data_IF_480425676033
#
_entry.id   IF_480425676033
#
_cell.length_a   1.000
_cell.length_b   1.000
_cell.length_c   1.000
_cell.angle_alpha   90.00
_cell.angle_beta   90.00
_cell.angle_gamma   90.00
#
_symmetry.space_group_name_H-M   'P 1'
#
loop_
_entity.id
_entity.type
_entity.pdbx_description
1 polymer ?
#
# COMPACT_ATOMS: atom_id res chain seq x y z
N UNK A 1 -22.03 1.17 -7.34
CA UNK A 1 -20.42 1.74 -6.53
C UNK A 1 -19.61 0.41 -6.61
N UNK A 2 -19.81 -0.44 -6.21
CA UNK A 2 -18.69 -1.89 -6.42
C UNK A 2 -18.43 -2.38 -8.08
N UNK A 3 -19.37 -1.99 -8.85
CA UNK A 3 -19.07 -1.96 -10.15
C UNK A 3 -17.76 -1.09 -10.96
N UNK A 4 -17.29 0.27 -10.25
CA UNK A 4 -16.67 1.07 -10.79
C UNK A 4 -15.15 1.22 -9.68
N UNK A 5 -15.12 0.24 -9.05
CA UNK A 5 -13.82 -0.27 -8.80
C UNK A 5 -12.61 -1.07 -9.37
N UNK A 6 -11.90 -1.09 -9.47
CA UNK A 6 -11.15 -1.41 -9.97
C UNK A 6 -10.54 -2.85 -9.44
N UNK A 7 -11.14 -3.86 -9.03
CA UNK A 7 -10.63 -4.88 -8.05
C UNK A 7 -9.44 -5.26 -8.22
N UNK A 8 -9.47 -5.66 -9.87
CA UNK A 8 -7.86 -6.15 -9.93
C UNK A 8 -6.76 -5.43 -10.10
N UNK A 9 -6.59 -4.51 -9.93
CA UNK A 9 -5.47 -3.29 -9.45
C UNK A 9 -5.45 -3.27 -8.54
N UNK A 10 -6.59 -3.19 -7.53
CA UNK A 10 -6.79 -2.73 -6.09
C UNK A 10 -5.84 -4.24 -5.98
N UNK A 11 -6.66 -5.67 -5.68
CA UNK A 11 -5.63 -6.41 -5.82
C UNK A 11 -4.20 -6.95 -5.80
N UNK A 12 -4.28 -6.58 -7.01
CA UNK A 12 -2.70 -6.70 -7.84
C UNK A 12 -1.78 -5.81 -7.12
N UNK A 13 -2.00 -4.87 -6.91
CA UNK A 13 -1.47 -3.52 -6.38
C UNK A 13 -0.96 -4.28 -4.91
N UNK A 14 -2.05 -4.45 -4.22
CA UNK A 14 -1.78 -5.05 -2.76
C UNK A 14 -0.99 -6.05 -2.45
N UNK A 15 -0.90 -7.07 -3.52
CA UNK A 15 -0.29 -8.47 -3.48
C UNK A 15 1.19 -7.93 -4.67
N UNK A 16 1.27 -7.04 -4.65
CA UNK A 16 2.62 -6.66 -5.43
C UNK A 16 3.27 -5.94 -4.41
N UNK A 17 2.75 -5.14 -3.48
CA UNK A 17 3.25 -4.37 -2.38
C UNK A 17 4.16 -5.27 -1.25
N UNK A 18 3.30 -6.45 -0.87
CA UNK A 18 3.60 -6.82 -0.19
C UNK A 18 4.80 -8.46 -0.80
N UNK A 19 4.42 -8.66 -1.83
CA UNK A 19 5.99 -9.11 -2.31
C UNK A 19 7.21 -8.66 -2.13
N UNK A 20 7.21 -7.25 -2.42
CA UNK A 20 7.88 -6.75 -2.40
C UNK A 20 8.69 -6.31 -0.97
N UNK A 21 7.79 -6.14 0.16
CA UNK A 21 7.67 -6.15 0.92
C UNK A 21 8.75 -7.24 1.84
N UNK A 22 8.20 -8.19 2.08
CA UNK A 22 9.06 -9.60 2.03
C UNK A 22 10.51 -9.86 1.31
N UNK A 23 10.36 -9.67 -0.29
CA UNK A 23 11.39 -9.78 -0.40
C UNK A 23 12.54 -8.67 0.33
N UNK A 24 12.09 -7.63 0.37
CA UNK A 24 13.27 -7.20 1.12
C UNK A 24 13.24 -7.47 2.73
N UNK A 25 12.75 -7.61 3.36
CA UNK A 25 12.68 -8.40 4.79
C UNK A 25 13.13 -9.39 5.39
N UNK A 26 13.08 -10.24 4.29
CA UNK A 26 13.54 -11.58 3.96
C UNK A 26 15.15 -11.50 4.30
N UNK A 27 16.07 -11.11 3.84
CA UNK A 27 17.39 -10.92 3.60
C UNK A 27 18.15 -10.33 4.95
N UNK A 28 16.88 -8.82 5.00
CA UNK A 28 17.55 -8.61 6.42
C UNK A 28 16.76 -8.79 7.19
N UNK A 29 16.17 -9.78 7.84
CA UNK A 29 15.68 -10.24 8.51
C UNK A 29 16.71 -11.93 9.03
N UNK A 30 17.67 -12.30 8.30
CA UNK A 30 18.63 -13.31 8.51
C UNK A 30 19.74 -12.70 9.42
N UNK A 31 19.77 -11.69 9.87
CA UNK A 31 21.13 -10.93 10.86
C UNK A 31 20.22 -10.44 11.86
N UNK A 32 21.52 -10.20 12.66
CA UNK A 32 20.79 -8.93 14.00
C UNK A 32 20.93 -8.10 13.62
N UNK A 33 21.79 -7.37 12.65
CA UNK A 33 21.82 -5.93 12.54
C UNK A 33 20.63 -5.96 11.21
N UNK A 34 20.62 -6.53 10.26
CA UNK A 34 19.59 -6.14 9.60
C UNK A 34 18.52 -6.67 9.89
N UNK A 35 17.94 -7.38 11.18
CA UNK A 35 16.86 -7.28 11.86
C UNK A 35 16.68 -5.55 12.31
N UNK A 36 17.56 -4.99 13.36
CA UNK A 36 17.64 -3.56 13.72
C UNK A 36 17.73 -3.08 12.59
N UNK A 37 18.14 -2.96 11.61
CA UNK A 37 17.46 -2.08 10.24
C UNK A 37 16.60 -2.12 10.14
N UNK A 38 15.45 -3.41 9.87
CA UNK A 38 14.45 -3.66 8.93
C UNK A 38 13.47 -2.67 10.31
N UNK A 39 13.77 -3.24 11.81
CA UNK A 39 12.93 -2.37 13.17
C UNK A 39 12.23 -0.77 12.52
N UNK A 40 13.34 -0.45 12.26
CA UNK A 40 13.84 0.93 11.53
C UNK A 40 13.01 1.78 10.56
N UNK A 41 13.11 0.61 9.51
CA UNK A 41 12.67 1.20 8.10
C UNK A 41 11.29 0.99 7.78
N UNK A 42 10.42 -0.24 8.44
CA UNK A 42 9.31 -0.85 8.29
C UNK A 42 8.40 -0.23 8.35
N UNK A 43 8.42 0.97 8.95
CA UNK A 43 7.31 2.02 9.27
C UNK A 43 7.17 2.56 7.85
N UNK A 44 8.04 3.64 7.39
CA UNK A 44 8.48 4.26 6.81
C UNK A 44 8.35 3.20 5.23
N UNK A 45 9.16 1.99 5.24
CA UNK A 45 8.95 1.49 3.98
C UNK A 45 7.09 0.85 3.57
N UNK A 46 6.52 0.49 4.31
CA UNK A 46 5.13 0.25 4.66
C UNK A 46 4.72 1.31 3.47
N UNK A 47 4.50 2.75 4.32
CA UNK A 47 3.81 4.06 4.02
C UNK A 47 4.30 4.08 2.63
N UNK A 48 5.20 3.97 2.26
CA UNK A 48 6.01 4.41 0.74
C UNK A 48 5.31 3.02 -0.19
N UNK A 49 5.49 2.00 0.45
CA UNK A 49 4.44 0.97 -1.01
C UNK A 49 3.90 0.88 -1.07
N UNK A 50 2.94 1.09 0.54
CA UNK A 50 1.40 1.35 -0.07
C UNK A 50 0.80 2.99 -0.61
N UNK A 51 1.66 3.59 -0.59
CA UNK A 51 1.11 4.43 -0.99
C UNK A 51 1.65 4.87 -2.84
N UNK A 52 2.53 4.11 -3.24
CA UNK A 52 2.52 3.90 -4.61
C UNK A 52 1.64 3.12 -5.30
N UNK A 53 1.24 2.11 -4.14
CA UNK A 53 0.62 1.11 -4.81
C UNK A 53 -0.79 1.80 -4.80
N UNK A 54 -1.02 2.33 -3.92
CA UNK A 54 -2.77 3.38 -3.79
C UNK A 54 -2.61 4.03 -5.11
N UNK A 55 -1.52 5.02 -5.11
CA UNK A 55 -1.42 5.88 -6.55
C UNK A 55 -1.38 5.03 -7.86
N UNK A 56 -1.04 4.17 -7.84
CA UNK A 56 -0.74 3.11 -9.30
C UNK A 56 -2.20 2.63 -9.61
N UNK A 57 -2.71 2.42 -8.25
CA UNK A 57 -3.85 1.73 -8.34
C UNK A 57 -5.53 2.64 -9.20
N UNK A 58 -5.59 3.53 -8.28
CA UNK A 58 -6.12 4.64 -7.77
C UNK A 58 -5.49 5.46 -9.74
N UNK A 59 -4.72 5.98 -10.18
CA UNK A 59 -4.86 6.70 -11.20
C UNK A 59 -5.59 6.24 -12.34
N UNK A 60 -5.99 4.61 -13.07
CA UNK A 60 -6.74 4.68 -13.79
C UNK A 60 -7.95 4.80 -13.29
N UNK A 61 -8.52 4.66 -12.20
CA UNK A 61 -9.85 4.98 -11.50
C UNK A 61 -10.81 6.27 -12.40
N UNK A 62 -12.00 5.93 -13.06
CA UNK A 62 -13.12 6.68 -13.00
C UNK A 62 -13.33 7.73 -11.95
N UNK A 63 -13.35 7.48 -11.12
CA UNK A 63 -13.80 7.96 -9.42
C UNK A 63 -13.45 7.11 -8.37
N UNK A 64 -13.74 7.68 -6.96
CA UNK A 64 -13.46 6.78 -6.00
C UNK A 64 -12.09 6.99 -5.48
N UNK A 65 -10.85 8.07 -6.23
CA UNK A 65 -9.97 7.81 -5.93
C UNK A 65 -9.37 7.09 -4.48
N UNK A 66 -9.71 7.95 -3.75
CA UNK A 66 -9.45 7.61 -2.32
C UNK A 66 -9.74 6.30 -1.71
N UNK A 67 -10.94 5.82 -2.01
CA UNK A 67 -11.35 4.28 -1.64
C UNK A 67 -10.43 2.95 -2.72
N UNK A 68 -10.06 3.30 -3.71
CA UNK A 68 -8.94 2.60 -4.37
C UNK A 68 -7.92 2.58 -3.61
N UNK A 69 -7.45 3.81 -2.81
CA UNK A 69 -5.82 4.32 -2.35
C UNK A 69 -5.98 2.80 -0.86
N UNK A 70 -7.22 3.29 -0.34
CA UNK A 70 -7.58 2.92 1.13
C UNK A 70 -7.64 1.30 0.92
N UNK A 71 -8.32 1.14 -0.13
CA UNK A 71 -8.47 -0.74 -0.29
C UNK A 71 -7.19 -0.79 -0.72
N UNK A 72 -6.45 -0.77 -1.38
CA UNK A 72 -4.93 -1.21 -1.35
C UNK A 72 -4.67 -1.28 -0.08
N UNK A 73 -4.53 -0.55 0.82
CA UNK A 73 -3.63 -0.12 1.65
C UNK A 73 -4.53 -1.25 3.39
N UNK A 74 -6.17 -1.85 2.56
CA UNK A 74 -6.49 -2.66 3.75
C UNK A 74 -6.47 -4.16 2.99
N UNK A 75 -6.44 -3.91 2.01
CA UNK A 75 -5.90 -5.51 1.35
C UNK A 75 -4.61 -5.83 1.94
N UNK A 76 -3.54 -5.34 1.68
CA UNK A 76 -1.98 -5.34 1.89
C UNK A 76 -1.75 -5.39 3.48
N UNK A 77 -2.79 -4.95 4.20
CA UNK A 77 -2.85 -5.01 6.08
C UNK A 77 -3.45 -6.63 6.00
N UNK A 78 -4.63 -7.32 5.49
CA UNK A 78 -5.01 -8.14 5.54
C UNK A 78 -4.17 -9.28 5.21
N UNK A 79 -3.68 -9.07 3.84
CA UNK A 79 -2.61 -10.53 3.44
C UNK A 79 -2.01 -10.60 4.30
N UNK A 80 -0.65 -9.63 5.11
CA UNK A 80 0.12 -9.29 6.27
C UNK A 80 -0.77 -10.17 7.18
N UNK A 81 -1.50 -9.93 7.91
CA UNK A 81 -2.46 -10.18 9.12
C UNK A 81 -2.61 -11.84 8.61
N UNK A 82 -2.56 -12.56 7.57
CA UNK A 82 -3.27 -13.32 7.17
C UNK A 82 -1.80 -14.33 7.66
N UNK A 83 -0.89 -14.21 6.70
CA UNK A 83 0.33 -14.36 7.09
C UNK A 83 0.74 -14.54 8.02
N UNK A 84 0.58 -13.61 9.25
CA UNK A 84 1.23 -13.76 9.99
C UNK A 84 0.47 -14.27 11.20
N UNK A 85 -0.77 -14.62 11.08
CA UNK A 85 -2.23 -14.96 12.12
C UNK A 85 -1.24 -15.71 13.88
N UNK A 86 -0.02 -16.67 13.35
CA UNK A 86 -0.11 -17.41 14.20
C UNK A 86 1.57 -17.17 15.20
N UNK A 87 2.14 -16.13 14.69
CA UNK A 87 3.36 -15.06 14.58
C UNK A 87 2.89 -14.36 15.66
N UNK A 88 3.81 -14.20 16.79
CA UNK A 88 3.94 -13.01 17.72
C UNK A 88 4.83 -12.21 16.87
N UNK A 89 4.51 -10.71 16.64
CA UNK A 89 4.81 -9.60 16.27
C UNK A 89 5.16 -8.66 17.20
N UNK A 90 6.49 -7.67 16.38
CA UNK A 90 7.36 -6.33 17.53
C UNK A 90 6.14 -5.75 17.17
N UNK A 91 5.99 -4.94 18.17
CA UNK A 91 4.79 -3.36 17.92
C UNK A 91 5.58 -2.71 16.82
N UNK A 92 6.42 -2.74 16.26
CA UNK A 92 6.82 -1.59 14.98
C UNK A 92 6.07 -2.14 13.68
N UNK A 93 5.84 -3.47 13.69
CA UNK A 93 5.43 -4.29 12.73
C UNK A 93 3.84 -4.22 12.76
N UNK A 94 3.35 -4.21 13.62
CA UNK A 94 1.84 -3.86 13.62
C UNK A 94 1.85 -2.61 13.84
N UNK A 95 2.31 -1.40 14.44
CA UNK A 95 2.11 0.15 13.55
C UNK A 95 2.24 0.00 12.22
N UNK A 96 3.58 -0.44 12.01
CA UNK A 96 3.71 -0.75 10.30
C UNK A 96 1.93 -0.75 9.42
N UNK A 97 1.80 -2.19 10.01
CA UNK A 97 0.27 -3.06 9.31
C UNK A 97 -0.33 -1.91 9.17
N UNK A 98 -0.59 -1.40 10.52
CA UNK A 98 -1.80 -0.31 10.30
C UNK A 98 -1.76 1.33 9.42
N UNK A 99 -0.59 1.64 9.30
CA UNK A 99 -0.18 3.26 8.72
C UNK A 99 -0.19 2.53 6.98
N UNK A 100 -0.09 1.30 6.55
CA UNK A 100 -0.56 0.55 4.83
C UNK A 100 -1.63 1.63 4.62
N UNK A 101 -3.08 1.62 5.79
CA UNK A 101 -3.98 2.44 5.17
C UNK A 101 -3.82 4.06 5.15
N UNK A 102 -3.43 4.26 5.86
CA UNK A 102 -2.51 5.52 5.67
C UNK A 102 -1.92 6.04 4.29
N UNK A 103 -0.85 4.79 3.91
CA UNK A 103 -0.05 5.61 2.73
C UNK A 103 -0.83 5.11 1.65
N UNK A 104 -1.51 3.81 1.58
CA UNK A 104 -2.94 4.43 0.76
C UNK A 104 -3.91 4.94 0.41
N UNK A 105 -3.85 5.63 1.37
CA UNK A 105 -4.60 7.03 1.49
C UNK A 105 -4.29 7.83 0.43
N UNK A 106 -3.31 8.27 0.83
CA UNK A 106 -2.25 9.64 0.55
C UNK A 106 -1.85 8.75 -1.17
N UNK A 107 -2.05 7.51 -1.15
CA UNK A 107 -1.43 7.76 -2.69
C UNK A 107 -2.63 7.71 -3.81
N UNK A 108 -3.93 7.93 -3.27
CA UNK A 108 -5.23 7.80 -3.49
C UNK A 108 -5.41 8.92 -3.73
N UNK A 109 -5.35 10.18 -2.74
CA UNK A 109 -5.54 11.70 -2.51
C UNK A 109 -4.27 12.10 -3.55
N UNK A 110 -3.23 11.88 -3.88
CA UNK A 110 -2.16 12.09 -5.05
C UNK A 110 -2.90 11.87 -6.15
N UNK A 111 -3.30 10.40 -6.38
CA UNK A 111 -4.06 10.33 -7.93
C UNK A 111 -4.58 11.31 -8.00
N UNK A 112 -5.72 11.94 -7.08
CA UNK A 112 -7.18 12.61 -7.13
C UNK A 112 -6.84 13.91 -7.71
N UNK A 113 -5.39 14.84 -7.05
CA UNK A 113 -5.08 16.04 -7.17
C UNK A 113 -4.09 16.05 -8.59
N UNK A 114 -3.55 15.19 -8.71
CA UNK A 114 -2.60 14.92 -10.31
C UNK A 114 -3.58 14.81 -11.18
N UNK A 115 -4.84 14.12 -11.03
CA UNK A 115 -5.82 14.05 -12.52
C UNK A 115 -6.54 15.08 -12.24
N UNK A 116 -6.81 16.27 -11.19
CA UNK A 116 -7.54 17.26 -11.47
C UNK A 116 -7.01 18.51 -11.88
N UNK A 117 -5.73 18.18 -11.79
CA UNK A 117 -4.93 19.48 -12.71
C UNK A 117 -4.44 19.44 -13.88
N UNK A 118 -4.40 18.18 -14.36
CA UNK A 118 -4.24 17.98 -15.71
C UNK A 118 -5.42 18.44 -16.14
N UNK A 119 -5.34 19.61 -17.42
CA UNK A 119 -6.14 20.21 -17.89
C UNK A 119 -6.70 19.53 -19.04
N UNK A 120 -8.28 19.75 -19.26
CA UNK A 120 -9.30 18.58 -19.97
C UNK A 120 -8.86 19.16 -21.42
N UNK A 121 -7.96 18.15 -22.03
CA UNK A 121 -7.45 18.49 -23.26
C UNK A 121 -9.05 17.90 -24.40
N UNK A 122 -9.49 16.70 -23.87
CA UNK A 122 -10.65 16.43 -24.69
C UNK A 122 -11.66 17.45 -24.44
N UNK A 123 -12.02 18.51 -24.10
CA UNK A 123 -13.02 19.57 -23.98
C UNK A 123 -12.69 19.83 -25.77
N UNK A 124 -13.56 19.78 -26.67
CA UNK A 124 -13.46 20.64 -28.00
C UNK A 124 -14.01 22.24 -27.61
#
# INVERSE_FOLDING_TARGET
>A
MLRQLRWLRIVGAAVLVEVALIAIAIPLNRSSHGRAILMTIVIPMCMVGTFIGGWWAARKATGFFLIHGLLVGAVAALIYAGLTWKVSLPTAYVVANYLKLVGGVAGGLTAQLVLRQKPNVASP
#
